data_IF_443325747671
#
_entry.id   IF_443325747671
#
_cell.length_a   1.000
_cell.length_b   1.000
_cell.length_c   1.000
_cell.angle_alpha   90.00
_cell.angle_beta   90.00
_cell.angle_gamma   90.00
#
_symmetry.space_group_name_H-M   'P 1'
#
loop_
_entity.id
_entity.type
_entity.pdbx_description
1 polymer ?
#
# COMPACT_ATOMS: atom_id res chain seq x y z
N UNK A 1 2.34 45.28 -10.40
CA UNK A 1 1.12 43.71 -11.71
C UNK A 1 2.08 42.77 -11.22
N UNK A 2 1.79 41.70 -10.33
CA UNK A 2 3.06 40.37 -10.57
C UNK A 2 2.58 39.43 -11.28
N UNK A 3 3.81 39.26 -11.95
CA UNK A 3 4.06 38.19 -12.50
C UNK A 3 3.47 37.05 -12.34
N UNK A 4 2.86 35.83 -12.99
CA UNK A 4 2.75 34.60 -11.60
C UNK A 4 3.99 33.64 -11.46
N UNK A 5 4.33 33.40 -10.51
CA UNK A 5 5.41 32.45 -10.07
C UNK A 5 5.59 31.31 -10.71
N UNK A 6 6.34 31.26 -11.76
CA UNK A 6 6.90 29.82 -12.31
C UNK A 6 6.89 28.75 -11.33
N UNK A 7 6.46 27.78 -11.08
CA UNK A 7 6.31 27.16 -10.64
C UNK A 7 7.88 26.46 -10.79
N UNK A 8 8.73 26.06 -10.39
CA UNK A 8 10.30 25.62 -10.70
C UNK A 8 10.16 24.19 -10.34
N UNK A 9 9.90 23.31 -11.57
CA UNK A 9 9.48 21.90 -11.41
C UNK A 9 11.17 21.28 -11.51
N UNK A 10 12.00 21.84 -10.61
CA UNK A 10 13.12 21.24 -10.36
C UNK A 10 12.83 20.11 -9.26
N UNK A 11 13.40 19.17 -9.61
CA UNK A 11 13.92 17.40 -8.77
C UNK A 11 12.19 16.83 -9.05
N UNK A 12 12.65 16.18 -9.98
CA UNK A 12 11.43 14.67 -10.39
C UNK A 12 12.34 14.28 -11.54
N UNK A 13 13.96 14.22 -11.03
CA UNK A 13 15.08 13.17 -11.27
C UNK A 13 15.00 12.25 -10.26
N UNK A 14 14.21 11.46 -10.18
CA UNK A 14 14.50 10.27 -9.46
C UNK A 14 15.29 9.48 -10.09
N UNK A 15 16.94 10.01 -9.93
CA UNK A 15 18.21 8.83 -10.12
C UNK A 15 17.75 7.47 -9.70
N UNK A 16 16.85 6.55 -11.42
CA UNK A 16 16.83 5.49 -11.09
C UNK A 16 18.15 4.54 -10.91
N UNK A 17 18.86 4.06 -9.68
CA UNK A 17 20.03 3.89 -9.74
C UNK A 17 19.80 2.35 -10.34
N UNK A 18 20.88 2.83 -11.45
CA UNK A 18 20.97 1.61 -12.39
C UNK A 18 20.72 0.16 -11.52
N UNK A 19 19.19 -0.37 -12.25
CA UNK A 19 19.32 -1.54 -11.57
C UNK A 19 19.46 -2.77 -12.19
N UNK A 20 21.16 -3.45 -11.94
CA UNK A 20 21.84 -4.00 -12.10
C UNK A 20 21.71 -5.09 -10.71
N UNK A 21 20.51 -4.83 -9.87
CA UNK A 21 20.35 -5.94 -8.76
C UNK A 21 19.29 -6.33 -8.86
N UNK A 22 19.21 -7.90 -9.37
CA UNK A 22 17.90 -8.49 -9.45
C UNK A 22 16.89 -7.90 -8.29
N UNK A 23 16.30 -6.92 -8.10
CA UNK A 23 15.09 -7.02 -7.18
C UNK A 23 13.68 -7.81 -8.13
N UNK A 24 13.77 -8.71 -6.63
CA UNK A 24 12.73 -9.78 -6.77
C UNK A 24 11.77 -9.29 -7.45
N UNK A 25 10.62 -10.12 -8.51
CA UNK A 25 9.35 -9.37 -8.79
C UNK A 25 8.65 -9.26 -7.73
N UNK A 26 8.09 -8.03 -8.06
CA UNK A 26 6.96 -7.41 -7.01
C UNK A 26 5.54 -8.44 -6.44
N UNK A 27 5.24 -8.38 -5.09
CA UNK A 27 4.70 -9.58 -4.69
C UNK A 27 2.77 -8.75 -5.66
N UNK A 28 1.97 -9.07 -6.33
CA UNK A 28 1.02 -8.49 -6.84
C UNK A 28 -0.37 -9.42 -6.34
N UNK A 29 -1.39 -8.34 -6.26
CA UNK A 29 -3.02 -9.39 -6.11
C UNK A 29 -3.81 -8.21 -6.88
N UNK A 30 -4.92 -8.97 -7.13
CA UNK A 30 -5.73 -8.45 -7.86
C UNK A 30 -6.82 -7.56 -7.17
N UNK A 31 -7.67 -6.72 -7.73
CA UNK A 31 -8.48 -5.97 -6.91
C UNK A 31 -9.81 -6.53 -6.12
N UNK A 32 -10.28 -8.19 -7.40
CA UNK A 32 -11.11 -8.48 -7.27
C UNK A 32 -11.02 -9.87 -6.46
N UNK A 33 -9.48 -10.42 -5.77
CA UNK A 33 -9.46 -11.30 -4.76
C UNK A 33 -9.44 -11.23 -3.24
N UNK A 34 -10.10 -12.26 -2.65
CA UNK A 34 -10.43 -11.73 -1.72
C UNK A 34 -9.31 -10.94 -0.64
N UNK A 35 -9.93 -10.61 0.83
CA UNK A 35 -9.04 -9.76 1.27
C UNK A 35 -8.34 -10.88 2.06
N UNK A 36 -8.29 -12.34 2.57
CA UNK A 36 -7.54 -12.90 3.27
C UNK A 36 -6.51 -13.49 2.15
N UNK A 37 -6.04 -13.73 0.76
CA UNK A 37 -5.17 -13.51 -0.13
C UNK A 37 -4.10 -12.11 0.09
N UNK A 38 -4.59 -10.58 0.23
CA UNK A 38 -4.02 -9.65 0.79
C UNK A 38 -3.27 -10.01 1.79
N UNK A 39 -3.73 -10.47 2.85
CA UNK A 39 -2.94 -11.17 4.11
C UNK A 39 -2.08 -11.99 3.86
N UNK A 40 -1.92 -13.00 3.62
CA UNK A 40 -1.78 -13.81 3.24
C UNK A 40 -0.05 -13.31 2.24
N UNK A 41 -0.53 -12.72 1.04
CA UNK A 41 0.67 -11.65 0.52
C UNK A 41 1.58 -11.23 0.70
N UNK A 42 1.28 -10.23 2.02
CA UNK A 42 2.13 -9.91 2.81
C UNK A 42 2.54 -10.48 3.80
N UNK A 43 1.90 -11.41 4.51
CA UNK A 43 2.30 -12.63 5.62
C UNK A 43 3.80 -13.92 5.13
N UNK A 44 3.34 -13.38 3.68
CA UNK A 44 4.47 -14.73 2.99
C UNK A 44 5.90 -14.77 2.88
N UNK A 45 6.37 -13.37 3.15
CA UNK A 45 7.48 -13.13 3.36
C UNK A 45 7.46 -11.81 4.27
N UNK A 46 8.39 -12.07 5.13
CA UNK A 46 8.59 -10.62 6.66
C UNK A 46 9.75 -9.70 5.98
N UNK A 47 10.24 -10.06 4.66
CA UNK A 47 10.51 -8.79 3.79
C UNK A 47 9.71 -7.92 3.04
N UNK A 48 8.20 -8.20 2.73
CA UNK A 48 7.64 -7.89 1.95
C UNK A 48 6.71 -6.99 2.93
N UNK A 49 7.11 -5.72 2.27
CA UNK A 49 6.25 -4.56 3.34
C UNK A 49 4.89 -3.95 2.70
N UNK A 50 4.78 -4.32 1.62
CA UNK A 50 4.04 -3.49 0.50
C UNK A 50 3.25 -4.82 -0.98
N UNK A 51 2.14 -4.28 -1.05
CA UNK A 51 1.92 -5.58 -2.23
C UNK A 51 1.32 -4.46 -2.96
N UNK A 52 1.36 -4.44 -4.72
CA UNK A 52 0.64 -4.23 -5.64
C UNK A 52 -0.39 -4.77 -5.92
N UNK A 53 -2.02 -3.83 -6.14
CA UNK A 53 -3.18 -4.29 -6.79
C UNK A 53 -3.21 -3.91 -7.94
N UNK A 54 -3.80 -4.85 -8.99
CA UNK A 54 -3.76 -4.65 -10.06
C UNK A 54 -5.66 -5.08 -10.23
N UNK A 55 -6.04 -4.48 -11.14
CA UNK A 55 -7.30 -4.35 -11.96
C UNK A 55 -7.54 -5.81 -12.80
N UNK A 56 -9.07 -5.90 -13.11
CA UNK A 56 -9.30 -6.77 -14.64
C UNK A 56 -8.06 -6.60 -15.84
N UNK A 57 -7.62 -5.65 -16.14
CA UNK A 57 -6.87 -5.29 -17.35
C UNK A 57 -5.45 -5.72 -16.87
N UNK A 58 -4.59 -5.76 -15.95
CA UNK A 58 -3.62 -5.68 -14.87
C UNK A 58 -2.85 -4.65 -14.88
N UNK A 59 -3.76 -3.27 -15.04
CA UNK A 59 -3.14 -2.37 -14.76
C UNK A 59 -2.90 -1.78 -12.99
N UNK A 60 -2.28 -0.98 -12.71
CA UNK A 60 -1.76 -0.87 -11.45
C UNK A 60 -2.43 -0.11 -10.80
N UNK A 61 -3.69 -0.19 -9.68
CA UNK A 61 -4.45 0.68 -9.10
C UNK A 61 -4.35 0.76 -7.43
N UNK A 62 -3.26 0.38 -7.12
CA UNK A 62 -3.10 0.60 -5.67
C UNK A 62 -1.66 0.16 -5.02
N UNK A 63 -1.54 0.52 -4.05
CA UNK A 63 -0.32 -0.25 -3.15
C UNK A 63 -0.54 -0.26 -1.64
N UNK A 64 -0.68 -1.19 -0.99
CA UNK A 64 -0.97 -1.83 -0.04
C UNK A 64 0.14 -2.54 0.63
N UNK A 65 0.34 -1.27 2.12
CA UNK A 65 0.96 -1.74 2.95
C UNK A 65 0.71 -2.59 4.41
N UNK A 66 1.30 -3.31 5.06
CA UNK A 66 1.31 -3.71 6.06
C UNK A 66 0.63 -3.04 7.20
N UNK A 67 1.22 -1.98 7.10
CA UNK A 67 0.72 -1.19 8.44
C UNK A 67 -0.99 -0.59 8.07
N UNK A 68 -0.95 -0.24 7.06
CA UNK A 68 -2.78 -0.25 6.25
C UNK A 68 -3.55 -1.23 6.39
N UNK A 69 -2.68 -2.31 6.22
CA UNK A 69 -3.49 -3.66 6.26
C UNK A 69 -3.83 -3.93 7.89
N UNK A 70 -2.79 -3.69 9.00
CA UNK A 70 -2.86 -3.71 10.28
C UNK A 70 -4.23 -2.79 10.90
N UNK A 71 -4.28 -1.46 10.44
CA UNK A 71 -5.14 -0.66 11.07
C UNK A 71 -6.56 -1.32 9.98
N UNK A 72 -6.81 -1.68 8.69
CA UNK A 72 -8.30 -2.16 8.34
C UNK A 72 -8.77 -3.63 9.63
N UNK A 73 -7.76 -4.58 9.72
CA UNK A 73 -7.65 -5.50 10.34
C UNK A 73 -8.20 -5.17 12.26
N UNK A 74 -7.61 -4.64 12.37
CA UNK A 74 -8.11 -4.31 13.71
C UNK A 74 -9.39 -3.53 13.76
N UNK A 75 -9.96 -2.21 12.27
CA UNK A 75 -11.29 -2.16 12.48
C UNK A 75 -11.97 -3.11 12.09
N UNK A 76 -12.04 -3.87 11.66
CA UNK A 76 -12.92 -5.49 11.16
C UNK A 76 -12.88 -6.35 12.15
N UNK A 77 -11.31 -6.62 13.07
CA UNK A 77 -11.83 -7.58 14.19
C UNK A 77 -12.38 -6.44 15.56
N UNK A 78 -12.28 -5.09 15.32
CA UNK A 78 -12.88 -4.67 16.82
C UNK A 78 -14.24 -4.27 16.80
N UNK A 79 -15.42 -4.51 16.04
CA UNK A 79 -16.47 -4.10 16.64
C UNK A 79 -17.14 -4.22 17.39
N UNK A 80 -17.07 -3.58 18.46
CA UNK A 80 -18.00 -3.17 19.45
C UNK A 80 -17.09 -3.45 21.26
N UNK A 81 -16.03 -4.82 20.99
CA UNK A 81 -15.34 -4.62 22.07
C UNK A 81 -14.78 -3.59 23.03
N UNK A 82 -14.08 -2.55 22.38
CA UNK A 82 -13.31 -1.47 22.97
C UNK A 82 -14.51 -0.51 23.55
N UNK A 83 -15.75 -0.39 23.01
CA UNK A 83 -16.35 0.64 23.54
C UNK A 83 -17.41 0.35 24.69
N UNK A 84 -16.94 -0.88 25.37
CA UNK A 84 -18.24 -1.22 26.51
C UNK A 84 -17.57 -1.02 28.12
N UNK A 85 -16.65 0.05 28.00
CA UNK A 85 -16.26 0.20 29.58
C UNK A 85 -15.57 1.56 29.37
N UNK A 86 -16.36 2.39 29.40
CA UNK A 86 -16.23 3.52 29.94
C UNK A 86 -17.68 4.30 30.12
N UNK A 87 -18.83 3.58 31.11
CA UNK A 87 -19.29 4.05 32.32
C UNK A 87 -19.75 3.19 33.79
N UNK A 88 -18.72 3.52 34.66
CA UNK A 88 -19.00 3.08 35.75
C UNK A 88 -18.30 3.88 36.70
#
# INVERSE_FOLDING_TARGET
MSEPESLNLGLLTVAAPRAQGRCPPPIVVREDAPFVELVRALTARSEVRTVAVLNATGALVGIVGARKLGEALFIDLVPGAALARTDS
#
